data_IF_897773470376
#
_entry.id   IF_897773470376
#
_cell.length_a   1.000
_cell.length_b   1.000
_cell.length_c   1.000
_cell.angle_alpha   90.00
_cell.angle_beta   90.00
_cell.angle_gamma   90.00
#
_symmetry.space_group_name_H-M   'P 1'
#
loop_
_entity.id
_entity.type
_entity.pdbx_description
1 polymer ?
#
# COMPACT_ATOMS: atom_id res chain seq x y z
N UNK A 1 -3.75 12.11 -3.29
CA UNK A 1 -3.30 11.11 -3.28
C UNK A 1 -3.63 9.70 -3.27
N UNK A 2 -3.95 9.24 -4.70
CA UNK A 2 -4.89 7.91 -4.56
C UNK A 2 -4.90 7.21 -3.77
N UNK A 3 -5.84 6.29 -3.06
CA UNK A 3 -6.20 5.57 -1.79
C UNK A 3 -6.78 4.54 -2.32
N UNK A 4 -6.28 3.46 -3.49
CA UNK A 4 -6.68 2.27 -4.05
C UNK A 4 -7.15 1.19 -2.69
N UNK A 5 -7.20 2.02 -1.64
CA UNK A 5 -7.90 0.30 -0.63
C UNK A 5 -9.42 -0.02 -0.54
N UNK A 6 -10.08 -0.93 -0.26
CA UNK A 6 -10.71 -1.28 -0.25
C UNK A 6 -11.75 -0.69 1.51
N UNK A 7 -12.71 0.10 1.11
CA UNK A 7 -12.52 1.13 2.62
C UNK A 7 -13.97 0.04 3.32
N UNK A 8 -14.98 -1.10 2.37
CA UNK A 8 -16.48 -1.73 3.41
C UNK A 8 -16.12 -2.76 2.15
N UNK A 9 -16.08 -4.02 3.18
CA UNK A 9 -16.65 -5.45 2.41
C UNK A 9 -17.66 -5.49 3.13
N UNK A 10 -18.73 -6.54 2.39
CA UNK A 10 -20.33 -6.74 2.88
C UNK A 10 -20.52 -7.36 4.32
N UNK A 11 -19.14 -8.13 4.33
CA UNK A 11 -19.61 -9.57 5.48
C UNK A 11 -17.91 -9.38 6.28
N UNK A 12 -17.26 -8.33 5.94
CA UNK A 12 -15.51 -8.55 6.70
C UNK A 12 -15.78 -7.15 7.03
N UNK A 13 -15.42 -7.51 8.80
CA UNK A 13 -14.96 -5.96 9.21
C UNK A 13 -13.60 -5.26 9.09
N UNK A 14 -12.81 -4.40 8.19
CA UNK A 14 -11.36 -3.69 8.17
C UNK A 14 -11.76 -3.41 9.15
N UNK A 15 -10.33 -3.81 9.98
CA UNK A 15 -9.32 -3.50 11.26
C UNK A 15 -8.78 -2.26 10.57
N UNK A 16 -8.75 -1.44 11.69
CA UNK A 16 -7.57 -0.10 11.63
C UNK A 16 -6.48 -0.58 12.31
N UNK A 17 -5.59 -1.00 11.29
CA UNK A 17 -3.74 -1.08 11.33
C UNK A 17 -3.65 0.64 11.91
N UNK A 18 -2.64 1.01 12.65
CA UNK A 18 -1.31 1.81 12.57
C UNK A 18 -1.04 2.12 11.05
N UNK A 19 -1.01 3.34 10.80
CA UNK A 19 -0.41 3.88 9.86
C UNK A 19 1.12 3.74 10.21
N UNK A 20 1.77 3.52 9.29
CA UNK A 20 3.26 3.89 9.36
C UNK A 20 3.65 4.30 8.27
N UNK A 21 5.06 5.48 8.00
CA UNK A 21 5.49 5.94 6.68
C UNK A 21 6.50 5.18 6.47
N UNK A 22 7.29 4.91 4.89
CA UNK A 22 7.93 4.08 4.87
C UNK A 22 8.29 5.01 3.32
N UNK A 23 10.25 4.96 2.73
CA UNK A 23 10.55 5.10 1.53
C UNK A 23 10.42 4.30 0.38
N UNK A 24 10.20 4.43 -0.89
CA UNK A 24 9.95 3.62 -1.96
C UNK A 24 10.66 4.65 -3.39
N UNK A 25 11.67 4.88 -4.02
CA UNK A 25 12.09 5.34 -4.74
C UNK A 25 12.33 6.90 -4.20
N UNK A 26 12.91 7.13 -3.27
CA UNK A 26 12.97 8.39 -2.46
C UNK A 26 11.74 9.18 -2.51
N UNK A 27 10.42 8.46 -2.61
CA UNK A 27 9.30 9.41 -2.37
C UNK A 27 8.64 8.25 -0.70
N UNK A 28 7.93 9.56 -0.15
CA UNK A 28 7.81 9.35 1.15
C UNK A 28 6.09 8.18 0.88
N UNK A 29 5.67 7.52 0.98
CA UNK A 29 4.30 6.62 1.03
C UNK A 29 3.90 6.40 2.20
N UNK A 30 3.02 5.84 2.49
CA UNK A 30 2.08 5.43 3.77
C UNK A 30 1.52 4.10 3.77
N UNK A 31 1.89 3.01 4.56
CA UNK A 31 1.59 1.56 4.94
C UNK A 31 0.88 1.41 6.09
N UNK A 32 0.17 0.12 6.32
CA UNK A 32 -0.10 -0.18 7.63
C UNK A 32 1.11 -1.26 8.54
N UNK A 33 0.87 -1.12 9.44
CA UNK A 33 1.91 -1.98 10.70
C UNK A 33 1.44 -3.69 10.33
N UNK A 34 2.62 -4.24 9.94
CA UNK A 34 2.57 -5.75 9.62
C UNK A 34 1.90 -5.81 8.34
N UNK A 35 1.72 -4.98 6.95
CA UNK A 35 0.74 -5.03 5.93
C UNK A 35 2.27 -5.68 4.90
N UNK A 36 2.04 -6.37 3.89
CA UNK A 36 3.13 -6.31 2.83
C UNK A 36 3.25 -5.60 2.19
N UNK A 37 4.63 -5.01 1.51
CA UNK A 37 5.19 -4.15 0.81
C UNK A 37 4.18 -3.87 -0.56
N UNK A 38 4.27 -5.33 -1.22
CA UNK A 38 3.26 -4.94 -2.67
C UNK A 38 2.17 -4.65 -2.14
N UNK A 39 0.85 -4.90 -1.14
CA UNK A 39 0.16 -4.09 -0.95
C UNK A 39 -0.11 -2.89 -1.01
N UNK A 40 1.29 -2.47 0.22
CA UNK A 40 1.50 -1.02 0.06
C UNK A 40 1.52 -0.06 -1.00
N UNK A 41 2.77 -0.15 -1.76
CA UNK A 41 2.79 0.00 -2.99
C UNK A 41 1.72 0.10 -3.95
N UNK A 42 1.05 -0.59 -4.14
CA UNK A 42 -0.79 -1.03 -4.79
C UNK A 42 -1.53 -0.25 -4.25
N UNK A 43 -1.39 -0.25 -2.86
CA UNK A 43 -2.27 0.77 -2.41
C UNK A 43 -1.89 1.92 -2.57
N UNK A 44 -1.12 2.41 -3.09
CA UNK A 44 -0.41 4.15 -3.10
C UNK A 44 -0.33 4.36 -4.52
N UNK A 45 -0.91 3.48 -5.08
CA UNK A 45 -1.43 3.62 -6.80
C UNK A 45 0.58 2.70 -7.79
N UNK A 46 0.72 2.34 -7.20
CA UNK A 46 2.13 1.92 -8.10
C UNK A 46 1.77 0.40 -8.24
N UNK A 47 1.99 0.42 -9.75
CA UNK A 47 1.36 -1.07 -10.04
C UNK A 47 3.01 -1.97 -10.72
N UNK A 48 4.03 -1.18 -10.94
CA UNK A 48 5.08 -1.42 -11.84
C UNK A 48 6.08 -1.41 -10.32
N UNK A 49 6.60 -2.66 -10.23
CA UNK A 49 7.51 -2.66 -9.08
C UNK A 49 9.16 -2.80 -9.39
N UNK A 50 9.25 -2.58 -10.63
CA UNK A 50 10.86 -3.06 -11.55
C UNK A 50 10.71 -3.45 -12.96
N UNK A 51 11.88 -2.70 -13.73
CA UNK A 51 11.78 -3.16 -15.26
C UNK A 51 12.61 -4.49 -14.64
N UNK A 52 12.32 -5.59 -15.54
CA UNK A 52 13.46 -6.77 -15.60
C UNK A 52 14.78 -5.78 -16.62
N UNK A 53 15.67 -5.88 -16.19
CA UNK A 53 16.77 -5.62 -16.81
C UNK A 53 16.92 -6.65 -17.64
N UNK A 54 16.91 -6.57 -19.13
CA UNK A 54 17.28 -7.15 -20.04
C UNK A 54 18.70 -8.37 -20.49
#
# INVERSE_FOLDING_TARGET
MPEWRIKKHPILSIHKRKKIGFYWNNQKLQAYKGEVISSALLANGIHVFGHHIK
#
